data_IF_374870494900
#
_entry.id   IF_374870494900
#
_cell.length_a   1.000
_cell.length_b   1.000
_cell.length_c   1.000
_cell.angle_alpha   90.00
_cell.angle_beta   90.00
_cell.angle_gamma   90.00
#
_symmetry.space_group_name_H-M   'P 1'
#
loop_
_entity.id
_entity.type
_entity.pdbx_description
1 polymer ?
#
# COMPACT_ATOMS: atom_id res chain seq x y z
N UNK A 1 -36.60 -39.15 -7.41
CA UNK A 1 -37.01 -37.66 -7.67
C UNK A 1 -35.84 -36.58 -6.40
N UNK A 2 -34.93 -35.97 -7.32
CA UNK A 2 -33.69 -35.21 -6.51
C UNK A 2 -34.12 -34.14 -7.11
N UNK A 3 -34.56 -32.91 -6.08
CA UNK A 3 -34.72 -31.73 -5.98
C UNK A 3 -33.26 -30.73 -6.28
N UNK A 4 -32.99 -30.57 -7.09
CA UNK A 4 -31.14 -29.67 -7.24
C UNK A 4 -31.37 -28.40 -6.41
N UNK A 5 -31.10 -28.39 -5.42
CA UNK A 5 -30.90 -27.16 -4.56
C UNK A 5 -29.88 -26.09 -5.37
N UNK A 6 -30.09 -25.56 -6.09
CA UNK A 6 -29.62 -24.48 -6.87
C UNK A 6 -29.32 -23.51 -5.59
N UNK A 7 -27.90 -23.54 -5.10
CA UNK A 7 -27.67 -22.63 -4.81
C UNK A 7 -27.91 -21.20 -5.71
N UNK A 8 -28.03 -20.56 -5.73
CA UNK A 8 -28.20 -18.97 -5.74
C UNK A 8 -27.08 -18.62 -5.92
N UNK A 9 -25.79 -18.28 -6.29
CA UNK A 9 -24.96 -17.84 -5.87
C UNK A 9 -25.45 -16.01 -6.27
N UNK A 10 -25.89 -15.65 -5.13
CA UNK A 10 -25.77 -13.57 -5.62
C UNK A 10 -24.57 -12.99 -5.53
N UNK A 11 -23.96 -13.15 -6.80
CA UNK A 11 -22.99 -12.34 -7.34
C UNK A 11 -23.09 -11.15 -6.90
N UNK A 12 -22.06 -11.22 -5.38
CA UNK A 12 -22.11 -10.11 -4.54
C UNK A 12 -21.05 -8.89 -4.97
N UNK A 13 -21.32 -8.65 -6.52
CA UNK A 13 -20.22 -7.28 -6.83
C UNK A 13 -19.73 -6.31 -5.47
N UNK A 14 -18.80 -6.18 -5.04
CA UNK A 14 -18.06 -5.72 -4.42
C UNK A 14 -17.11 -4.40 -4.81
N UNK A 15 -17.34 -3.20 -4.08
CA UNK A 15 -16.31 -2.08 -4.31
C UNK A 15 -15.29 -1.96 -3.44
N UNK A 16 -14.32 -1.43 -3.89
CA UNK A 16 -12.91 -0.82 -3.24
C UNK A 16 -13.03 -0.05 -2.13
N UNK A 17 -14.31 1.34 -2.88
CA UNK A 17 -14.83 2.06 -1.78
C UNK A 17 -16.21 2.46 -2.20
N UNK A 18 -17.05 2.83 -1.58
CA UNK A 18 -18.50 3.28 -1.25
C UNK A 18 -18.90 4.43 -2.41
N UNK A 19 -17.29 5.07 -3.03
CA UNK A 19 -17.66 5.99 -3.87
C UNK A 19 -17.52 5.67 -5.24
N UNK A 20 -16.85 4.28 -5.18
CA UNK A 20 -16.70 3.45 -6.56
C UNK A 20 -18.28 3.39 -7.05
N UNK A 21 -19.20 2.33 -5.59
CA UNK A 21 -20.25 2.11 -5.79
C UNK A 21 -21.22 2.96 -5.80
N UNK A 22 -21.49 3.67 -5.55
CA UNK A 22 -21.78 5.54 -5.63
C UNK A 22 -22.14 5.29 -7.40
N UNK A 23 -20.33 5.88 -7.83
CA UNK A 23 -20.41 5.86 -9.06
C UNK A 23 -21.09 5.18 -10.45
N UNK A 24 -21.44 3.55 -9.89
CA UNK A 24 -21.56 2.50 -10.49
C UNK A 24 -23.06 2.58 -10.51
N UNK A 25 -23.95 3.25 -9.43
CA UNK A 25 -25.28 3.29 -9.02
C UNK A 25 -25.89 4.39 -9.99
N UNK A 26 -25.09 5.49 -9.86
CA UNK A 26 -25.75 6.54 -10.68
C UNK A 26 -25.45 6.86 -12.06
N UNK A 27 -24.19 6.08 -12.67
CA UNK A 27 -24.24 6.03 -13.97
C UNK A 27 -25.02 4.91 -14.80
N UNK A 28 -25.85 4.11 -13.48
CA UNK A 28 -26.40 3.00 -14.39
C UNK A 28 -25.22 1.55 -15.04
N UNK A 29 -24.48 1.27 -14.23
CA UNK A 29 -23.33 0.46 -14.59
C UNK A 29 -23.80 -1.00 -14.49
N UNK A 30 -24.37 -1.69 -15.77
CA UNK A 30 -24.93 -3.37 -15.62
C UNK A 30 -23.73 -3.56 -16.00
N UNK A 31 -23.75 -5.16 -15.87
CA UNK A 31 -22.96 -6.40 -16.39
C UNK A 31 -21.60 -6.47 -15.41
N UNK A 32 -21.49 -5.47 -14.31
CA UNK A 32 -19.88 -5.39 -13.75
C UNK A 32 -19.46 -6.70 -12.89
N UNK A 33 -20.78 -7.52 -12.36
CA UNK A 33 -20.22 -8.80 -12.11
C UNK A 33 -19.65 -9.68 -12.72
N UNK A 34 -20.50 -9.86 -14.36
CA UNK A 34 -20.09 -10.79 -15.17
C UNK A 34 -18.43 -9.92 -15.79
N UNK A 35 -18.08 -8.91 -15.54
CA UNK A 35 -16.75 -8.74 -16.20
C UNK A 35 -15.50 -9.56 -15.44
N UNK A 36 -14.19 -9.61 -16.66
CA UNK A 36 -13.22 -10.25 -16.32
C UNK A 36 -12.26 -9.32 -15.42
N UNK A 37 -11.18 -9.80 -14.99
CA UNK A 37 -10.50 -9.84 -13.56
C UNK A 37 -9.37 -9.08 -14.98
N UNK A 38 -9.20 -7.78 -13.93
CA UNK A 38 -8.09 -6.96 -14.71
C UNK A 38 -9.19 -5.42 -15.45
N UNK A 39 -8.57 -5.13 -17.13
CA UNK A 39 -9.12 -3.47 -17.50
C UNK A 39 -10.71 -4.22 -18.08
N UNK A 40 -11.47 -3.62 -18.25
CA UNK A 40 -12.20 -3.55 -19.51
C UNK A 40 -12.72 -2.37 -19.69
N UNK A 41 -13.20 -2.48 -20.94
CA UNK A 41 -13.58 -1.03 -21.39
C UNK A 41 -15.00 -1.01 -22.04
N UNK A 42 -15.86 -0.13 -21.01
CA UNK A 42 -16.91 0.10 -21.75
C UNK A 42 -17.59 1.22 -22.09
N UNK A 43 -18.46 1.38 -23.38
CA UNK A 43 -18.79 2.70 -24.05
C UNK A 43 -20.44 3.52 -23.14
N UNK A 44 -19.99 4.60 -23.19
CA UNK A 44 -20.62 5.24 -22.00
C UNK A 44 -21.42 6.70 -22.71
N UNK A 45 -22.29 7.03 -23.24
CA UNK A 45 -22.19 8.19 -24.03
C UNK A 45 -21.42 8.60 -25.03
N UNK A 46 -20.30 9.58 -25.01
CA UNK A 46 -19.44 9.67 -26.13
C UNK A 46 -18.39 9.53 -25.56
N UNK A 47 -17.85 9.20 -24.32
CA UNK A 47 -16.87 8.42 -23.42
C UNK A 47 -16.66 7.10 -23.68
N UNK A 48 -15.18 6.28 -24.07
CA UNK A 48 -15.05 5.13 -23.37
C UNK A 48 -14.63 4.98 -22.08
N UNK A 49 -15.37 4.46 -21.31
CA UNK A 49 -14.67 4.18 -19.35
C UNK A 49 -14.04 2.80 -19.60
N UNK A 50 -13.13 3.07 -18.26
CA UNK A 50 -11.93 2.26 -17.83
C UNK A 50 -13.21 1.32 -16.30
N UNK A 51 -12.78 -0.07 -16.47
CA UNK A 51 -13.74 -0.46 -15.20
C UNK A 51 -11.98 -1.34 -14.73
N UNK A 52 -11.77 -1.36 -13.53
CA UNK A 52 -11.04 -1.98 -13.44
C UNK A 52 -11.03 -3.31 -11.89
N UNK A 53 -11.33 -4.52 -12.04
CA UNK A 53 -11.78 -5.49 -11.77
C UNK A 53 -10.63 -6.67 -11.08
N UNK A 54 -10.03 -6.10 -9.79
CA UNK A 54 -9.05 -7.35 -8.73
C UNK A 54 -9.48 -8.31 -9.32
N UNK A 55 -8.26 -8.98 -8.59
CA UNK A 55 -8.30 -10.65 -8.17
C UNK A 55 -9.21 -11.47 -7.69
N UNK A 56 -9.37 -10.95 -6.63
CA UNK A 56 -10.75 -11.35 -5.71
C UNK A 56 -12.46 -10.84 -6.69
N UNK A 57 -12.35 -10.58 -7.71
CA UNK A 57 -13.26 -9.99 -8.06
C UNK A 57 -14.14 -8.83 -7.53
N UNK A 58 -13.19 -8.39 -6.69
CA UNK A 58 -13.51 -6.13 -6.38
C UNK A 58 -13.38 -5.50 -7.30
N UNK A 59 -14.77 -4.47 -7.37
CA UNK A 59 -14.06 -3.12 -8.62
C UNK A 59 -13.50 -2.25 -7.68
N UNK A 60 -12.41 -2.17 -8.22
CA UNK A 60 -11.32 -1.01 -7.95
C UNK A 60 -10.99 0.36 -8.42
N UNK A 61 -11.50 0.12 -9.78
CA UNK A 61 -11.89 1.54 -10.23
C UNK A 61 -12.31 1.73 -11.45
N UNK A 62 -13.28 2.65 -11.27
CA UNK A 62 -14.20 3.31 -12.46
C UNK A 62 -13.34 5.21 -12.97
N UNK A 63 -12.83 5.02 -14.47
CA UNK A 63 -12.80 6.29 -15.04
C UNK A 63 -13.11 6.13 -16.39
N UNK A 64 -13.21 7.57 -16.99
CA UNK A 64 -12.83 7.41 -18.27
C UNK A 64 -11.32 7.50 -18.55
N UNK A 65 -11.26 6.61 -19.83
CA UNK A 65 -9.91 6.31 -20.36
C UNK A 65 -9.19 7.63 -20.71
N UNK A 66 -8.19 7.50 -20.08
CA UNK A 66 -7.07 9.12 -20.69
C UNK A 66 -5.79 8.31 -21.24
N UNK A 67 -5.66 6.90 -20.38
CA UNK A 67 -4.28 6.51 -20.32
C UNK A 67 -4.57 5.66 -21.86
N UNK A 68 -3.19 5.49 -22.41
CA UNK A 68 -3.01 4.13 -23.27
C UNK A 68 -2.84 3.35 -22.00
N UNK A 69 -3.27 1.68 -22.38
CA UNK A 69 -2.45 0.69 -21.75
C UNK A 69 -1.50 0.34 -21.41
N UNK A 70 -0.28 1.31 -21.90
CA UNK A 70 0.66 0.88 -21.68
C UNK A 70 1.40 1.84 -20.48
N UNK A 71 0.71 2.45 -20.14
CA UNK A 71 0.96 3.39 -18.55
C UNK A 71 0.66 2.74 -17.70
N UNK A 72 -0.50 1.91 -17.62
CA UNK A 72 -0.94 0.55 -16.49
C UNK A 72 -0.49 0.20 -15.98
N UNK A 73 0.65 -0.31 -16.86
CA UNK A 73 1.83 -0.94 -15.72
C UNK A 73 2.77 -0.26 -15.31
N UNK A 74 2.75 0.62 -15.31
CA UNK A 74 3.53 1.72 -14.24
C UNK A 74 3.43 1.60 -12.87
N UNK A 75 4.26 2.10 -11.89
CA UNK A 75 4.13 2.10 -10.46
C UNK A 75 3.09 3.13 -10.17
N UNK A 76 2.84 3.84 -10.69
CA UNK A 76 2.08 4.95 -10.80
C UNK A 76 0.32 5.06 -10.63
N UNK A 77 -0.36 3.30 -10.47
CA UNK A 77 -1.55 3.47 -10.74
C UNK A 77 -2.14 4.36 -10.26
N UNK A 78 -1.99 4.31 -9.15
CA UNK A 78 -3.13 5.50 -7.96
C UNK A 78 -3.29 6.92 -8.76
N UNK A 79 -2.32 7.27 -9.62
CA UNK A 79 -2.18 8.53 -9.96
C UNK A 79 -3.24 9.21 -11.26
N UNK A 80 -3.22 7.51 -12.08
CA UNK A 80 -3.79 7.40 -13.08
C UNK A 80 -5.46 7.52 -12.75
N UNK A 81 -5.67 6.83 -12.08
CA UNK A 81 -7.26 6.19 -11.45
C UNK A 81 -7.68 7.22 -11.31
N UNK A 82 -7.26 8.15 -9.94
CA UNK A 82 -7.46 9.37 -9.13
C UNK A 82 -8.17 10.43 -10.86
N UNK A 83 -7.14 10.51 -11.84
CA UNK A 83 -7.48 11.14 -12.41
C UNK A 83 -8.36 11.15 -13.53
N UNK A 84 -8.34 9.46 -14.15
CA UNK A 84 -9.83 9.10 -15.26
C UNK A 84 -10.82 9.24 -13.79
N UNK A 85 -10.97 9.19 -13.01
CA UNK A 85 -11.97 8.96 -11.55
C UNK A 85 -12.69 10.37 -11.86
N UNK A 86 -11.53 11.85 -11.66
CA UNK A 86 -11.84 12.57 -11.56
C UNK A 86 -12.84 13.67 -12.80
N UNK A 87 -11.85 12.99 -13.64
CA UNK A 87 -12.44 13.35 -15.40
C UNK A 87 -14.03 12.98 -15.18
N UNK A 88 -14.27 11.85 -15.02
CA UNK A 88 -15.68 10.92 -14.72
C UNK A 88 -16.49 11.76 -14.13
N UNK A 89 -16.12 11.66 -12.75
CA UNK A 89 -16.85 12.93 -11.62
C UNK A 89 -17.38 14.04 -11.80
N UNK A 90 -15.98 15.12 -12.93
CA UNK A 90 -16.59 16.20 -13.64
C UNK A 90 -17.48 15.80 -14.34
N UNK A 91 -17.05 15.44 -15.17
CA UNK A 91 -18.08 15.35 -16.83
C UNK A 91 -19.29 14.59 -16.38
N UNK A 92 -19.74 13.99 -15.48
CA UNK A 92 -21.04 13.79 -15.33
C UNK A 92 -21.68 14.16 -13.84
N UNK A 93 -21.26 14.79 -13.46
CA UNK A 93 -21.32 16.06 -12.30
C UNK A 93 -22.06 14.87 -10.61
N UNK A 94 -21.21 13.65 -11.08
CA UNK A 94 -21.04 12.70 -9.71
C UNK A 94 -20.68 13.11 -8.56
N UNK A 95 -19.97 13.98 -8.01
CA UNK A 95 -19.42 14.89 -6.74
C UNK A 95 -20.42 16.36 -6.74
N UNK A 96 -21.00 16.06 -5.71
CA UNK A 96 -21.98 17.28 -5.14
C UNK A 96 -21.27 17.54 -4.45
N UNK A 97 -19.63 17.43 -3.89
CA UNK A 97 -18.77 18.75 -3.32
C UNK A 97 -17.44 18.46 -3.85
N UNK A 98 -17.34 19.72 -4.89
CA UNK A 98 -16.29 20.36 -5.47
C UNK A 98 -14.82 20.06 -5.22
N UNK A 99 -15.17 20.51 -3.73
CA UNK A 99 -13.81 20.30 -2.30
C UNK A 99 -13.16 19.09 -2.80
N UNK A 100 -13.70 18.06 -3.30
CA UNK A 100 -12.49 16.78 -3.37
C UNK A 100 -11.51 17.00 -4.01
N UNK A 101 -12.25 17.76 -5.51
CA UNK A 101 -10.85 17.53 -6.25
C UNK A 101 -10.03 19.10 -6.22
N UNK A 102 -10.28 20.43 -5.33
CA UNK A 102 -9.69 21.57 -4.89
C UNK A 102 -7.98 21.30 -4.66
N UNK A 103 -7.76 20.64 -4.48
CA UNK A 103 -6.03 19.90 -3.52
C UNK A 103 -5.58 19.60 -5.07
N UNK A 104 -6.41 19.02 -6.20
CA UNK A 104 -5.62 19.41 -7.57
C UNK A 104 -5.80 20.52 -8.70
N UNK A 105 -4.06 20.86 -8.44
CA UNK A 105 -4.12 21.97 -8.94
C UNK A 105 -3.40 22.32 -10.35
N UNK A 106 -4.20 22.36 -11.08
CA UNK A 106 -4.21 23.14 -13.06
C UNK A 106 -3.06 23.93 -12.72
N UNK A 107 -1.73 24.02 -12.95
CA UNK A 107 -0.87 25.01 -13.35
C UNK A 107 -0.91 25.82 -14.82
N UNK A 108 -1.65 24.31 -16.10
CA UNK A 108 -1.98 24.83 -16.95
C UNK A 108 -3.03 24.17 -17.43
N UNK A 109 -4.36 24.42 -18.06
CA UNK A 109 -5.04 23.93 -18.56
C UNK A 109 -6.52 23.18 -17.42
N UNK A 110 -7.45 22.77 -18.07
CA UNK A 110 -8.53 22.44 -17.05
C UNK A 110 -9.24 21.12 -17.55
N UNK A 111 -9.91 20.81 -16.77
CA UNK A 111 -10.73 19.23 -16.57
C UNK A 111 -11.49 19.31 -18.08
N UNK A 112 -12.15 20.12 -18.93
CA UNK A 112 -12.73 20.55 -20.26
C UNK A 112 -11.49 20.49 -21.34
N UNK A 113 -10.99 21.11 -20.73
CA UNK A 113 -9.30 20.56 -22.30
C UNK A 113 -8.65 19.00 -21.76
N UNK A 114 -8.91 18.77 -21.05
CA UNK A 114 -8.32 17.06 -20.68
C UNK A 114 -8.77 16.21 -21.08
N UNK A 115 -10.72 16.47 -21.32
CA UNK A 115 -11.52 15.80 -21.90
C UNK A 115 -11.36 15.80 -23.50
N UNK A 116 -11.17 17.06 -24.19
CA UNK A 116 -10.57 16.83 -25.22
C UNK A 116 -9.22 16.52 -26.00
N UNK A 117 -8.30 15.93 -25.13
CA UNK A 117 -6.85 15.72 -25.62
C UNK A 117 -7.01 14.95 -26.41
N UNK A 118 -6.29 14.96 -27.99
CA UNK A 118 -6.16 14.02 -28.49
C UNK A 118 -5.33 12.60 -28.27
N UNK A 119 -5.49 11.19 -28.79
CA UNK A 119 -4.79 10.55 -28.34
C UNK A 119 -3.16 10.53 -28.62
N UNK A 120 -2.65 11.70 -29.75
CA UNK A 120 -1.78 11.71 -29.86
C UNK A 120 -0.82 12.58 -29.37
N UNK A 121 -1.43 13.34 -28.06
CA UNK A 121 -0.74 14.39 -26.85
C UNK A 121 0.29 12.79 -26.01
N UNK A 122 1.72 13.38 -25.83
CA UNK A 122 2.23 12.76 -25.06
C UNK A 122 1.99 12.99 -23.50
N UNK A 123 2.04 12.20 -22.69
CA UNK A 123 1.89 12.16 -21.35
C UNK A 123 3.50 12.16 -20.76
N UNK A 124 3.73 12.65 -19.27
CA UNK A 124 4.79 12.28 -18.30
C UNK A 124 4.15 12.78 -16.63
N UNK A 125 4.42 11.32 -16.09
CA UNK A 125 4.10 11.45 -14.60
C UNK A 125 5.53 11.54 -13.82
N UNK A 126 5.59 12.75 -13.27
CA UNK A 126 6.85 13.01 -11.93
C UNK A 126 6.77 13.02 -10.92
N UNK A 127 7.12 12.59 -9.96
CA UNK A 127 7.24 12.77 -8.41
C UNK A 127 8.06 14.10 -8.07
N UNK A 128 7.47 15.55 -7.36
CA UNK A 128 8.51 16.39 -6.95
C UNK A 128 8.13 16.86 -5.61
N UNK A 129 9.90 16.67 -5.41
CA UNK A 129 10.80 16.55 -4.09
C UNK A 129 9.79 15.44 -2.98
N UNK A 130 9.07 14.32 -3.14
CA UNK A 130 8.46 13.50 -2.80
C UNK A 130 7.03 14.19 -1.82
N UNK A 131 6.75 15.42 -2.44
CA UNK A 131 5.25 16.36 -2.03
C UNK A 131 4.49 15.95 -2.88
N UNK A 132 4.86 15.63 -4.04
CA UNK A 132 3.95 16.10 -4.88
C UNK A 132 3.81 14.99 -6.44
N UNK A 133 2.82 14.23 -7.01
CA UNK A 133 3.13 14.16 -8.32
C UNK A 133 2.45 15.60 -9.51
N UNK A 134 3.51 15.61 -10.89
CA UNK A 134 3.57 16.70 -11.59
C UNK A 134 2.73 15.70 -12.99
N UNK A 135 2.15 15.64 -13.09
CA UNK A 135 1.43 15.16 -14.77
C UNK A 135 1.06 16.46 -15.79
N UNK A 136 2.23 16.30 -17.12
CA UNK A 136 1.99 17.11 -17.93
C UNK A 136 1.83 16.32 -19.46
N UNK A 137 0.97 17.26 -19.53
CA UNK A 137 0.57 16.44 -21.57
C UNK A 137 0.98 17.72 -22.47
N UNK A 138 1.79 17.34 -23.14
CA UNK A 138 2.56 18.06 -24.34
C UNK A 138 1.73 17.52 -25.94
N UNK A 139 1.77 18.72 -26.65
CA UNK A 139 1.60 18.31 -27.99
C UNK A 139 3.34 19.02 -28.65
N UNK A 140 3.75 17.92 -29.55
CA UNK A 140 5.24 18.30 -29.14
C UNK A 140 6.23 19.18 -28.18
N UNK A 141 6.39 20.41 -28.44
CA UNK A 141 6.89 20.98 -27.10
C UNK A 141 6.30 21.81 -26.76
N UNK A 142 4.59 22.18 -26.86
CA UNK A 142 3.80 23.00 -26.13
C UNK A 142 3.11 22.21 -25.42
N UNK A 143 3.22 22.36 -23.89
CA UNK A 143 2.74 22.15 -22.66
C UNK A 143 1.21 22.51 -23.02
N UNK A 144 0.08 21.87 -22.92
CA UNK A 144 -0.85 21.50 -23.26
C UNK A 144 -1.79 21.68 -22.14
N UNK A 145 -1.54 20.75 -20.88
CA UNK A 145 -2.13 21.04 -19.42
C UNK A 145 -0.96 20.16 -18.64
N UNK A 146 -0.96 20.93 -17.03
CA UNK A 146 0.15 20.75 -16.24
C UNK A 146 -0.34 21.23 -14.74
N UNK A 147 -0.80 19.53 -14.53
CA UNK A 147 -1.38 19.36 -13.54
C UNK A 147 -0.38 18.96 -11.98
N UNK A 148 -0.92 19.74 -10.77
CA UNK A 148 0.21 19.19 -9.25
C UNK A 148 -1.18 18.56 -8.36
N UNK A 149 -0.56 17.10 -7.73
CA UNK A 149 -1.42 16.47 -7.23
C UNK A 149 -0.60 16.53 -6.04
N UNK A 150 -1.04 16.73 -4.66
CA UNK A 150 -0.09 16.43 -3.71
C UNK A 150 -0.64 14.81 -3.14
N UNK A 151 0.75 14.57 -2.79
CA UNK A 151 0.72 13.25 -2.58
C UNK A 151 0.10 12.93 -0.76
N UNK A 152 -1.10 12.43 -0.92
CA UNK A 152 -2.00 12.57 -0.40
C UNK A 152 -2.80 11.42 -0.17
N UNK A 153 -2.76 9.96 0.87
CA UNK A 153 -3.00 8.76 -0.13
C UNK A 153 -4.66 8.65 -0.11
N UNK A 154 -5.83 9.81 0.99
CA UNK A 154 -6.63 9.47 0.87
C UNK A 154 -7.77 10.67 -0.37
N UNK A 155 -7.05 11.33 -0.70
CA UNK A 155 -7.14 12.17 -1.87
C UNK A 155 -7.17 11.55 -2.92
N UNK A 156 -5.57 10.34 -3.09
CA UNK A 156 -5.43 9.68 -4.21
C UNK A 156 -6.56 8.29 -4.29
N UNK A 157 -6.81 8.03 -3.22
CA UNK A 157 -7.86 6.84 -2.93
C UNK A 157 -9.13 7.66 -3.26
N UNK A 158 -9.59 8.87 -3.33
CA UNK A 158 -10.97 9.39 -3.33
C UNK A 158 -11.79 8.97 -2.11
N UNK A 159 -11.61 8.35 -1.21
CA UNK A 159 -12.12 8.27 0.04
C UNK A 159 -11.43 8.18 1.42
N UNK A 160 -12.61 8.71 2.48
CA UNK A 160 -11.90 9.10 3.77
C UNK A 160 -11.17 8.37 4.33
N UNK A 161 -10.58 8.83 5.64
CA UNK A 161 -9.88 7.66 6.14
C UNK A 161 -10.08 7.05 6.52
N UNK A 162 -11.26 7.30 7.48
CA UNK A 162 -11.99 5.91 8.60
C UNK A 162 -12.15 4.56 7.77
N UNK A 163 -13.04 4.97 5.87
CA UNK A 163 -13.13 4.44 5.32
C UNK A 163 -12.17 3.19 4.74
N UNK A 164 -11.30 4.29 4.43
CA UNK A 164 -9.38 3.14 4.46
C UNK A 164 -9.00 2.20 5.27
N UNK A 165 -9.16 3.04 6.77
CA UNK A 165 -8.80 1.73 7.52
C UNK A 165 -9.48 0.62 7.84
N UNK A 166 -10.83 0.42 7.62
CA UNK A 166 -11.81 -0.20 7.67
C UNK A 166 -11.38 -1.25 6.70
N UNK A 167 -10.97 -0.55 5.41
CA UNK A 167 -10.84 -1.38 3.87
C UNK A 167 -9.56 -1.98 4.34
N UNK A 168 -8.75 -1.47 4.56
CA UNK A 168 -7.40 -2.06 5.14
C UNK A 168 -7.43 -3.25 6.15
N UNK A 169 -8.51 -3.24 7.34
CA UNK A 169 -8.89 -4.59 8.03
C UNK A 169 -9.79 -5.60 7.18
N UNK A 170 -10.82 -5.27 6.64
CA UNK A 170 -11.39 -6.26 5.47
C UNK A 170 -10.07 -6.93 4.53
N UNK A 171 -9.44 -5.98 3.58
CA UNK A 171 -8.24 -6.42 2.71
C UNK A 171 -7.26 -7.54 3.68
N UNK A 172 -6.97 -7.14 4.67
CA UNK A 172 -5.92 -7.71 5.29
C UNK A 172 -6.64 -9.05 5.41
N UNK A 173 -7.74 -9.35 6.31
CA UNK A 173 -8.40 -10.40 6.42
C UNK A 173 -9.00 -11.11 5.24
N UNK A 174 -9.03 -11.17 4.11
CA UNK A 174 -9.30 -11.75 3.08
C UNK A 174 -8.37 -12.18 2.73
N UNK A 175 -6.90 -11.20 2.50
CA UNK A 175 -5.43 -11.69 1.80
C UNK A 175 -5.03 -13.20 1.96
N UNK A 176 -4.70 -14.12 0.60
CA UNK A 176 -4.13 -15.03 0.81
C UNK A 176 -2.76 -14.91 0.68
N UNK A 177 -2.01 -14.94 0.72
CA UNK A 177 -0.17 -15.24 0.80
C UNK A 177 -0.27 -15.97 -1.12
N UNK A 178 0.23 -14.96 -1.65
CA UNK A 178 0.56 -15.70 -3.15
C UNK A 178 1.57 -16.22 -3.54
N UNK A 179 2.79 -16.18 -2.70
CA UNK A 179 3.76 -17.87 -2.67
C UNK A 179 3.95 -17.91 -1.52
N UNK A 180 4.74 -19.38 -1.53
CA UNK A 180 5.16 -19.33 -0.38
C UNK A 180 6.70 -18.83 0.30
N UNK A 181 7.15 -19.17 1.69
CA UNK A 181 7.87 -18.70 1.71
C UNK A 181 9.23 -19.10 0.98
N UNK A 182 10.46 -17.94 0.79
CA UNK A 182 11.44 -18.30 -0.26
C UNK A 182 12.09 -18.92 0.54
N UNK A 183 13.79 -19.80 -0.31
CA UNK A 183 14.91 -20.27 0.92
C UNK A 183 15.07 -19.28 1.39
N UNK A 184 16.38 -19.52 2.31
CA UNK A 184 16.87 -18.80 2.89
C UNK A 184 18.09 -18.34 2.94
N UNK A 185 18.60 -18.89 1.42
CA UNK A 185 19.81 -18.36 0.67
C UNK A 185 20.18 -16.95 0.82
N UNK A 186 21.15 -15.88 1.42
CA UNK A 186 21.76 -14.87 1.61
C UNK A 186 23.15 -14.71 0.72
N UNK A 187 23.30 -13.83 0.13
CA UNK A 187 24.44 -13.25 -0.73
C UNK A 187 25.31 -12.91 -0.01
N UNK A 188 26.03 -13.80 1.02
CA UNK A 188 27.06 -14.03 1.67
C UNK A 188 28.23 -12.92 1.75
N UNK A 189 28.15 -12.35 0.14
CA UNK A 189 29.32 -11.27 -0.54
C UNK A 189 28.98 -9.79 0.27
N UNK A 190 27.35 -9.62 0.85
CA UNK A 190 26.53 -8.71 1.37
C UNK A 190 26.18 -8.32 2.52
N UNK A 191 27.20 -9.76 3.37
CA UNK A 191 26.71 -10.10 4.81
C UNK A 191 28.28 -9.24 5.49
N UNK A 192 27.47 -8.39 6.73
CA UNK A 192 28.70 -7.72 6.88
C UNK A 192 28.59 -8.18 8.83
N UNK A 193 30.26 -8.53 9.20
CA UNK A 193 30.55 -9.11 10.63
C UNK A 193 29.93 -8.04 11.54
N UNK A 194 29.23 -8.68 12.83
CA UNK A 194 28.26 -8.14 13.48
C UNK A 194 29.04 -8.21 15.14
N UNK A 195 29.50 -8.17 16.35
CA UNK A 195 29.67 -8.84 17.73
C UNK A 195 28.56 -8.74 18.53
N UNK A 196 27.98 -9.69 18.82
CA UNK A 196 26.63 -9.57 19.85
C UNK A 196 26.92 -10.11 21.01
N UNK A 197 28.07 -8.82 22.54
CA UNK A 197 28.69 -9.66 23.53
C UNK A 197 30.00 -10.78 22.98
N UNK A 198 29.78 -12.25 23.40
CA UNK A 198 30.76 -13.38 22.73
C UNK A 198 30.47 -13.45 21.58
N UNK A 199 29.09 -13.63 20.85
CA UNK A 199 28.86 -14.23 19.65
C UNK A 199 29.18 -13.33 18.63
N UNK A 200 28.89 -14.28 17.41
CA UNK A 200 29.37 -13.59 16.09
C UNK A 200 28.24 -13.49 15.82
N UNK A 201 27.26 -12.33 15.22
CA UNK A 201 26.49 -12.46 14.28
C UNK A 201 26.56 -11.94 12.88
N UNK A 202 25.83 -11.77 11.82
CA UNK A 202 26.06 -11.45 10.46
C UNK A 202 24.92 -10.91 10.28
N UNK A 203 24.97 -9.57 9.27
CA UNK A 203 23.94 -8.60 9.23
C UNK A 203 23.72 -8.08 7.34
N UNK A 204 22.77 -8.59 6.84
CA UNK A 204 22.95 -8.34 5.82
C UNK A 204 22.47 -6.31 5.84
N UNK A 205 22.95 -5.66 5.69
CA UNK A 205 22.45 -4.47 5.31
C UNK A 205 21.39 -3.73 5.22
N UNK A 206 20.48 -3.46 5.43
CA UNK A 206 19.51 -2.01 5.21
C UNK A 206 19.67 -1.27 5.13
N UNK A 207 18.17 -0.39 4.77
CA UNK A 207 18.43 0.72 4.36
C UNK A 207 17.71 1.42 6.32
N UNK A 208 17.67 2.57 6.76
CA UNK A 208 16.92 3.34 7.80
C UNK A 208 15.81 4.07 7.06
N UNK A 209 14.87 4.31 7.54
CA UNK A 209 13.90 5.23 8.12
C UNK A 209 13.76 6.17 8.98
N UNK A 210 14.29 7.66 8.94
CA UNK A 210 13.78 8.08 9.67
C UNK A 210 14.68 9.03 10.88
N UNK A 211 14.84 7.72 11.68
CA UNK A 211 16.33 7.17 12.15
C UNK A 211 17.20 5.93 12.50
N UNK A 212 18.87 5.97 12.78
CA UNK A 212 19.38 4.69 12.30
C UNK A 212 18.93 3.16 12.96
N UNK A 213 18.38 3.70 13.91
CA UNK A 213 17.82 2.36 14.77
C UNK A 213 16.78 1.84 13.88
N UNK A 214 15.65 2.45 13.11
CA UNK A 214 15.10 2.34 12.63
C UNK A 214 15.33 1.59 11.33
N UNK A 215 15.18 0.31 10.96
CA UNK A 215 16.38 -0.37 9.85
C UNK A 215 15.06 -1.61 9.52
N UNK A 216 15.53 -2.16 7.61
CA UNK A 216 15.12 -3.26 7.41
C UNK A 216 15.93 -4.49 7.44
N UNK A 217 17.38 -4.21 8.18
CA UNK A 217 18.56 -4.89 8.30
C UNK A 217 18.03 -6.75 8.70
N UNK A 218 18.43 -7.53 8.54
CA UNK A 218 18.10 -8.97 8.68
C UNK A 218 19.41 -9.43 9.29
N UNK A 219 19.28 -10.60 9.99
CA UNK A 219 20.57 -11.23 10.83
C UNK A 219 20.67 -12.87 10.65
N UNK A 220 21.80 -12.48 10.78
CA UNK A 220 22.00 -14.27 10.40
C UNK A 220 23.33 -14.68 11.50
N UNK A 221 22.97 -16.11 11.42
CA UNK A 221 24.54 -16.98 12.03
C UNK A 221 24.62 -17.82 11.36
N UNK A 222 26.38 -18.04 11.75
CA UNK A 222 27.04 -19.18 10.49
C UNK A 222 26.32 -20.71 11.60
N UNK A 223 26.18 -21.42 10.40
CA UNK A 223 25.25 -22.73 11.13
C UNK A 223 26.63 -23.86 11.03
N UNK A 224 27.34 -24.13 10.06
CA UNK A 224 28.34 -24.43 9.91
C UNK A 224 30.05 -23.95 8.80
N UNK A 225 30.89 -24.15 8.31
CA UNK A 225 32.03 -23.26 7.82
C UNK A 225 31.39 -22.23 6.40
N UNK A 226 30.50 -22.85 5.64
CA UNK A 226 29.81 -22.20 4.46
C UNK A 226 28.24 -21.93 4.83
N UNK A 227 27.47 -22.28 5.57
CA UNK A 227 25.83 -21.90 5.50
C UNK A 227 25.58 -20.96 6.32
N UNK A 228 25.05 -19.78 6.11
CA UNK A 228 24.25 -18.92 7.03
C UNK A 228 22.92 -19.09 7.19
N UNK A 229 22.19 -19.08 8.30
CA UNK A 229 20.69 -19.35 8.50
C UNK A 229 20.43 -17.79 9.52
N UNK A 230 19.07 -17.74 9.32
CA UNK A 230 18.56 -16.39 10.12
C UNK A 230 18.58 -16.50 11.27
N UNK A 231 18.82 -15.76 12.10
CA UNK A 231 19.04 -16.13 13.71
C UNK A 231 17.58 -16.05 13.82
N UNK A 232 16.77 -17.23 14.59
CA UNK A 232 15.69 -17.23 15.23
C UNK A 232 16.20 -18.02 16.55
N UNK A 233 16.60 -17.58 17.55
CA UNK A 233 16.85 -18.27 18.30
C UNK A 233 16.45 -17.22 20.33
N UNK A 234 15.84 -17.29 21.07
CA UNK A 234 15.82 -16.90 22.04
C UNK A 234 16.90 -16.04 23.14
N UNK A 235 18.09 -16.38 22.55
CA UNK A 235 19.01 -15.74 23.49
C UNK A 235 19.54 -14.11 22.39
N UNK A 236 19.13 -14.32 21.40
CA UNK A 236 18.98 -13.08 20.47
C UNK A 236 17.57 -12.64 20.37
N UNK A 237 16.84 -11.85 21.32
CA UNK A 237 15.86 -11.43 21.37
C UNK A 237 14.75 -10.41 19.90
N UNK A 238 16.25 -9.55 20.09
CA UNK A 238 15.89 -8.18 19.13
C UNK A 238 15.98 -8.82 17.99
N UNK A 239 17.14 -9.64 17.36
CA UNK A 239 17.30 -9.89 15.90
C UNK A 239 16.55 -11.00 15.41
N UNK A 240 16.00 -11.72 16.31
CA UNK A 240 14.69 -12.90 16.01
C UNK A 240 13.92 -12.28 15.79
N UNK A 241 12.66 -11.67 16.56
CA UNK A 241 11.76 -10.23 16.46
C UNK A 241 12.44 -9.72 15.02
N UNK A 242 13.10 -8.80 14.76
CA UNK A 242 13.67 -8.45 13.93
C UNK A 242 13.31 -9.05 12.24
N UNK A 243 13.91 -10.31 12.22
CA UNK A 243 14.10 -11.43 11.05
C UNK A 243 12.43 -12.46 11.36
N UNK A 244 11.43 -11.72 11.91
CA UNK A 244 10.43 -12.66 12.30
C UNK A 244 8.95 -11.74 11.22
N UNK A 245 9.65 -10.38 11.54
CA UNK A 245 8.90 -9.10 10.67
C UNK A 245 9.63 -8.80 9.67
N UNK A 246 10.33 -8.90 9.18
CA UNK A 246 11.37 -8.31 7.96
C UNK A 246 11.80 -9.51 6.98
N UNK A 247 12.02 -10.79 7.20
CA UNK A 247 12.52 -11.65 6.45
C UNK A 247 11.40 -12.70 6.47
N UNK A 248 10.93 -12.58 4.90
CA UNK A 248 10.54 -13.74 4.11
C UNK A 248 11.00 -15.28 3.83
N UNK A 249 11.47 -15.87 4.64
CA UNK A 249 12.08 -16.69 4.45
C UNK A 249 11.52 -18.39 5.21
N UNK A 250 11.43 -19.47 4.56
CA UNK A 250 10.77 -20.57 5.27
C UNK A 250 11.48 -20.99 6.35
N UNK A 251 12.46 -20.68 6.68
CA UNK A 251 13.25 -20.59 8.18
C UNK A 251 12.38 -20.20 9.33
N UNK A 252 11.88 -18.91 9.24
CA UNK A 252 11.35 -18.06 10.31
C UNK A 252 10.09 -18.69 10.64
N UNK A 253 10.30 -18.96 11.96
CA UNK A 253 8.94 -20.23 12.51
C UNK A 253 7.75 -18.88 12.08
N UNK A 254 6.24 -19.68 12.22
CA UNK A 254 5.01 -19.03 12.36
C UNK A 254 4.78 -18.10 13.43
N UNK A 255 4.92 -16.87 13.29
CA UNK A 255 4.16 -16.22 14.79
C UNK A 255 2.96 -15.25 14.34
N UNK A 256 2.30 -15.14 15.12
CA UNK A 256 0.81 -14.43 15.24
C UNK A 256 1.27 -12.93 15.55
N UNK A 257 0.08 -11.93 14.98
CA UNK A 257 -0.06 -10.31 15.74
C UNK A 257 -1.63 -10.74 16.08
N UNK A 258 -1.73 -9.83 17.26
CA UNK A 258 -2.99 -9.39 17.66
C UNK A 258 -2.59 -8.28 17.05
N UNK A 259 -3.66 -7.61 15.92
CA UNK A 259 -3.80 -5.95 15.76
C UNK A 259 -4.65 -5.21 15.85
N UNK A 260 -4.49 -4.49 16.68
CA UNK A 260 -5.62 -3.33 17.35
C UNK A 260 -5.70 -2.24 16.06
N UNK A 261 -6.07 -1.78 15.53
CA UNK A 261 -6.42 -0.86 14.68
C UNK A 261 -6.81 0.71 15.19
N UNK A 262 -6.32 1.90 15.32
CA UNK A 262 -6.98 2.98 16.46
C UNK A 262 -7.56 3.70 14.91
N UNK A 263 -8.59 3.71 14.45
CA UNK A 263 -9.32 4.55 13.95
C UNK A 263 -9.26 5.93 13.80
N UNK A 264 -9.25 7.03 13.08
CA UNK A 264 -9.23 8.19 12.72
C UNK A 264 -10.73 8.40 13.80
N UNK A 265 -11.67 7.82 13.72
CA UNK A 265 -13.07 7.57 14.27
C UNK A 265 -13.15 7.60 15.51
N UNK A 266 -11.62 7.30 16.25
CA UNK A 266 -11.43 6.57 17.70
C UNK A 266 -11.69 5.52 17.69
N UNK A 267 -12.49 4.68 16.79
CA UNK A 267 -13.27 3.49 17.17
C UNK A 267 -11.59 2.06 17.00
N UNK A 268 -11.83 0.69 17.72
CA UNK A 268 -10.79 0.10 17.45
C UNK A 268 -11.35 -1.13 17.04
N UNK A 269 -10.47 -1.73 16.15
CA UNK A 269 -11.11 -2.85 15.92
C UNK A 269 -9.71 -3.93 15.63
N UNK A 270 -9.52 -5.00 16.13
CA UNK A 270 -8.71 -5.78 16.64
C UNK A 270 -9.30 -7.25 15.57
N UNK A 271 -7.66 -7.49 15.18
CA UNK A 271 -7.55 -8.85 13.95
C UNK A 271 -6.31 -9.26 14.63
N UNK A 272 -6.69 -10.56 14.55
CA UNK A 272 -5.74 -12.08 15.00
C UNK A 272 -4.87 -12.30 13.23
N UNK A 273 -4.02 -12.34 13.06
CA UNK A 273 -3.49 -12.60 11.56
C UNK A 273 -1.82 -13.06 11.59
N UNK A 274 -1.82 -13.86 11.24
CA UNK A 274 0.43 -14.17 10.80
C UNK A 274 1.18 -13.31 10.75
N UNK A 275 1.77 -13.27 10.89
CA UNK A 275 2.90 -11.84 10.80
C UNK A 275 3.22 -11.99 9.35
N UNK A 276 3.40 -13.13 8.75
CA UNK A 276 3.86 -12.66 7.22
C UNK A 276 2.79 -12.69 6.42
N UNK A 277 1.40 -12.65 6.66
CA UNK A 277 0.05 -12.51 6.06
C UNK A 277 0.00 -10.84 6.01
N UNK A 278 -0.10 -10.26 7.30
CA UNK A 278 0.30 -8.82 7.57
C UNK A 278 1.42 -8.30 6.09
N UNK A 279 2.77 -8.82 7.04
CA UNK A 279 3.76 -8.10 5.88
C UNK A 279 3.74 -8.17 4.36
N UNK A 280 3.54 -9.27 4.18
CA UNK A 280 3.20 -9.74 2.56
C UNK A 280 1.90 -8.67 2.08
N UNK A 281 0.68 -8.56 2.86
CA UNK A 281 -0.04 -7.92 2.64
C UNK A 281 0.04 -5.93 2.27
N UNK A 282 1.05 -5.80 3.52
CA UNK A 282 1.55 -4.54 3.04
C UNK A 282 2.27 -4.30 1.98
N UNK A 283 3.40 -5.17 1.76
CA UNK A 283 4.43 -5.54 0.70
C UNK A 283 3.39 -5.09 -0.44
N UNK A 284 2.18 -5.66 -0.72
CA UNK A 284 1.70 -5.86 -1.95
C UNK A 284 0.77 -4.35 -2.45
N UNK A 285 0.88 -3.72 -1.45
CA UNK A 285 0.15 -1.95 -1.37
C UNK A 285 1.33 -1.25 -1.67
N UNK A 286 2.98 -1.99 -1.80
CA UNK A 286 3.87 -1.13 -2.18
C UNK A 286 4.73 -0.52 -0.89
N UNK A 287 4.11 -1.19 0.32
CA UNK A 287 5.35 -1.01 1.44
C UNK A 287 6.68 -1.51 1.95
N UNK A 288 7.16 -0.91 2.24
CA UNK A 288 8.27 -1.35 2.88
C UNK A 288 8.65 -1.40 4.08
N UNK A 289 9.11 -2.61 4.85
CA UNK A 289 8.78 -2.83 6.39
C UNK A 289 9.85 -2.29 6.92
N UNK A 290 9.73 -1.41 8.33
CA UNK A 290 11.52 -1.18 8.99
C UNK A 290 11.30 -1.46 10.41
N UNK A 291 11.62 -2.34 11.20
CA UNK A 291 11.83 -2.64 12.53
C UNK A 291 12.80 -1.30 13.66
N UNK A 292 12.22 -0.97 14.54
CA UNK A 292 12.91 -0.20 15.33
C UNK A 292 12.76 -0.92 16.76
N UNK A 293 13.85 -1.29 17.72
CA UNK A 293 13.79 -1.84 19.08
C UNK A 293 13.73 -0.75 20.02
N UNK A 294 13.24 -0.43 20.70
CA UNK A 294 12.77 0.71 21.80
C UNK A 294 13.62 0.33 23.27
N UNK A 295 12.95 -1.00 24.06
CA UNK A 295 13.44 -1.38 25.33
C UNK A 295 12.92 -2.83 25.80
N UNK A 296 13.43 -3.76 26.27
CA UNK A 296 13.56 -4.78 27.14
C UNK A 296 12.93 -4.56 28.40
N UNK A 297 11.70 -4.36 29.05
CA UNK A 297 11.37 -4.56 30.38
C UNK A 297 10.49 -5.37 30.97
N UNK A 298 10.41 -5.90 31.99
CA UNK A 298 9.31 -6.63 32.65
C UNK A 298 9.03 -8.17 31.82
N UNK A 299 10.27 -8.57 31.10
CA UNK A 299 10.23 -9.53 30.18
C UNK A 299 9.57 -9.66 28.82
N UNK A 300 9.03 -8.16 28.78
CA UNK A 300 8.63 -7.49 27.25
C UNK A 300 9.75 -6.75 26.23
N UNK A 301 9.91 -7.54 25.34
CA UNK A 301 10.49 -6.52 24.53
C UNK A 301 9.31 -5.63 23.34
N UNK A 302 9.77 -4.38 23.34
CA UNK A 302 8.90 -3.28 22.96
C UNK A 302 9.61 -2.23 21.49
N UNK A 303 9.12 -2.21 20.81
CA UNK A 303 9.46 -1.24 19.76
C UNK A 303 8.52 -1.17 18.55
N UNK A 304 8.67 -0.80 17.63
CA UNK A 304 7.97 -0.46 16.66
C UNK A 304 8.04 -0.84 14.60
N UNK A 305 7.00 -1.54 13.85
CA UNK A 305 7.05 -1.35 13.01
C UNK A 305 6.48 -0.50 11.92
N UNK A 306 6.96 -0.16 11.33
CA UNK A 306 7.02 1.01 10.07
C UNK A 306 6.82 0.73 8.78
N UNK A 307 5.53 0.16 8.40
CA UNK A 307 5.04 0.12 6.50
C UNK A 307 5.37 1.31 6.08
N UNK A 308 5.94 1.79 5.43
CA UNK A 308 6.42 2.72 4.50
C UNK A 308 6.26 2.81 3.11
N UNK A 309 5.48 3.44 2.48
CA UNK A 309 4.81 3.90 1.29
C UNK A 309 5.14 5.26 1.08
N UNK A 310 6.54 4.98 0.14
CA UNK A 310 7.35 6.23 -0.77
C UNK A 310 6.12 6.68 -1.70
N UNK A 311 5.44 6.45 -2.68
CA UNK A 311 5.20 6.48 -3.49
C UNK A 311 3.76 7.25 -2.93
N UNK A 312 3.03 6.53 -1.74
CA UNK A 312 1.80 6.93 -1.64
C UNK A 312 1.40 8.02 -0.56
N UNK A 313 2.70 8.29 0.31
CA UNK A 313 3.51 9.11 0.64
C UNK A 313 2.90 9.21 2.44
N UNK A 314 2.53 7.61 2.80
CA UNK A 314 2.39 7.51 4.24
C UNK A 314 2.91 6.15 5.05
N UNK A 315 3.01 5.95 5.86
CA UNK A 315 3.33 4.74 6.98
C UNK A 315 2.07 4.34 7.34
N UNK A 316 2.01 2.97 7.41
CA UNK A 316 1.29 2.31 8.87
C UNK A 316 2.09 2.48 10.11
N UNK A 317 2.29 2.97 10.65
CA UNK A 317 2.94 2.37 12.19
C UNK A 317 2.19 1.80 13.18
N UNK A 318 3.39 0.70 13.59
CA UNK A 318 2.65 -0.68 14.70
C UNK A 318 3.54 -0.53 15.73
N UNK A 319 2.99 0.04 16.67
CA UNK A 319 4.03 -0.46 18.29
C UNK A 319 3.52 -2.08 18.46
N UNK A 320 4.40 -2.40 18.60
CA UNK A 320 4.88 -3.93 19.19
C UNK A 320 5.51 -4.52 20.78
N UNK A 321 4.90 -5.16 20.88
CA UNK A 321 5.08 -6.07 22.24
C UNK A 321 5.06 -7.50 22.04
N UNK A 322 5.77 -8.14 22.38
CA UNK A 322 5.68 -9.57 22.94
C UNK A 322 6.53 -10.09 24.33
N UNK A 323 6.12 -11.23 24.50
CA UNK A 323 6.87 -11.67 25.71
C UNK A 323 8.12 -12.50 25.59
N UNK A 324 8.85 -12.08 26.32
CA UNK A 324 10.57 -12.52 25.35
C UNK A 324 10.76 -14.42 25.83
N UNK A 325 10.03 -14.71 26.67
CA UNK A 325 10.23 -16.26 26.90
C UNK A 325 9.44 -16.92 25.50
N UNK A 326 8.16 -16.21 24.92
CA UNK A 326 7.35 -17.13 23.53
C UNK A 326 8.15 -16.54 22.07
N UNK A 327 9.74 -15.44 22.00
CA UNK A 327 10.21 -15.55 21.29
C UNK A 327 11.00 -17.20 20.48
N UNK A 328 10.95 -17.15 19.28
CA UNK A 328 11.26 -18.75 18.57
C UNK A 328 10.24 -19.32 18.89
N UNK A 329 9.44 -19.45 19.74
CA UNK A 329 8.23 -20.59 19.67
C UNK A 329 7.56 -20.16 19.36
N UNK A 330 6.59 -21.94 19.16
CA UNK A 330 4.82 -21.75 18.21
C UNK A 330 4.20 -20.95 18.80
N UNK A 331 4.19 -20.28 20.24
CA UNK A 331 3.59 -19.01 21.02
C UNK A 331 3.83 -17.87 20.85
N UNK A 332 4.80 -17.55 19.80
CA UNK A 332 5.18 -16.16 19.60
C UNK A 332 4.15 -15.19 18.66
N UNK A 333 3.64 -14.58 19.71
CA UNK A 333 2.88 -13.11 19.68
C UNK A 333 2.87 -11.90 19.71
N UNK A 334 3.09 -11.12 18.81
CA UNK A 334 2.62 -10.30 18.81
C UNK A 334 1.38 -9.36 19.37
N UNK A 335 1.66 -8.17 20.29
CA UNK A 335 0.45 -7.71 20.77
C UNK A 335 0.64 -6.07 19.98
N UNK A 336 -0.30 -5.24 19.06
CA UNK A 336 0.22 -4.42 18.50
C UNK A 336 -1.54 -3.19 18.31
N UNK A 337 -0.56 -1.80 18.53
CA UNK A 337 -1.34 -1.04 18.34
C UNK A 337 -1.00 0.11 16.78
N UNK A 338 -2.00 -0.02 16.25
CA UNK A 338 -2.13 0.82 14.74
C UNK A 338 -2.39 1.82 14.37
N UNK A 339 -1.70 3.01 14.20
CA UNK A 339 -2.29 4.26 13.10
C UNK A 339 -1.75 3.71 11.34
N UNK A 340 -2.98 3.52 10.62
CA UNK A 340 -2.88 3.40 9.32
C UNK A 340 -2.94 5.11 8.45
N UNK A 341 -2.10 4.86 7.18
CA UNK A 341 -1.81 5.73 6.70
C UNK A 341 -1.51 7.22 7.01
N UNK A 342 -0.71 7.34 8.12
CA UNK A 342 -0.12 8.13 8.23
C UNK A 342 0.95 9.11 7.53
N UNK A 343 0.33 10.41 7.13
CA UNK A 343 1.19 11.40 6.20
C UNK A 343 2.35 11.33 6.91
N UNK A 344 3.66 11.01 5.80
CA UNK A 344 5.08 11.43 6.28
C UNK A 344 5.80 12.61 5.35
N UNK A 345 4.59 13.12 4.84
CA UNK A 345 4.72 14.98 4.38
C UNK A 345 3.80 16.00 4.35
N UNK A 346 4.10 17.00 5.52
CA UNK A 346 3.25 18.19 6.04
C UNK A 346 3.10 19.02 4.39
N UNK A 347 1.60 19.33 4.01
CA UNK A 347 1.22 19.77 2.66
C UNK A 347 1.65 21.04 2.55
N UNK A 348 0.95 21.86 4.26
CA UNK A 348 0.73 22.93 4.28
C UNK A 348 1.99 24.05 3.05
N UNK A 349 3.31 23.73 3.31
CA UNK A 349 4.17 24.52 1.93
C UNK A 349 4.28 24.18 0.93
N UNK A 350 3.64 23.08 0.45
CA UNK A 350 3.56 22.66 -0.93
C UNK A 350 4.02 23.31 -2.32
N UNK A 351 2.67 24.38 -2.39
CA UNK A 351 3.02 25.38 -3.50
C UNK A 351 3.91 26.46 -3.52
N UNK A 352 4.42 27.13 -2.18
CA UNK A 352 5.04 27.63 -1.90
C UNK A 352 6.37 27.36 -2.50
N UNK A 353 7.46 26.28 -2.26
CA UNK A 353 8.47 25.63 -2.68
C UNK A 353 8.57 25.17 -4.01
N UNK A 354 7.55 24.91 -4.67
CA UNK A 354 7.86 24.91 -6.16
C UNK A 354 6.99 26.39 -7.32
N UNK A 355 6.78 27.31 -6.57
CA UNK A 355 7.14 28.82 -7.02
C UNK A 355 8.34 29.12 -7.11
N UNK A 356 9.00 29.00 -5.55
CA UNK A 356 10.58 29.37 -5.84
C UNK A 356 11.89 29.04 -6.25
N UNK A 357 11.62 28.06 -7.08
CA UNK A 357 12.53 27.27 -8.05
C UNK A 357 12.45 27.22 -9.68
N UNK A 358 11.79 28.68 -9.99
CA UNK A 358 11.69 29.17 -11.09
C UNK A 358 12.92 29.93 -11.77
#
# INVERSE_FOLDING_TARGET
MFVALAAEAQNNLSFKTEELKKVAAELKLEGLDTLKIGYTFIQKNNHQLVVRKAENGMVEHIGIQLFPEAYRQQANGAVLDFLENGLLCNTYKLTKNQLKYMDAKFVKGNWSLMLSLPKSVSCSVAMVNNKAYQIIWKDGKNEKINILLPIKYDFLMNAPRKELEANFVRDLKAYKLKHSPADCNVDVARLNIVKDGTDTLYTLPGKHYGLETITNTTFFKLKDSVDYIPVVDAKFPVQTVANTLLLDCDAIPAAKISLTVIGSDKKKTTVVVPVRQLVAFARSMGCVPYFGYEETKNGKLQGGLFLYNKELGYDHVLSLSCDVKDIATSKFLFTSYAYLYTPTTNVKNLYNDIKSRK
#
